data_IF_614536299253
#
_entry.id   IF_614536299253
#
_cell.length_a   1.000
_cell.length_b   1.000
_cell.length_c   1.000
_cell.angle_alpha   90.00
_cell.angle_beta   90.00
_cell.angle_gamma   90.00
#
_symmetry.space_group_name_H-M   'P 1'
#
loop_
_entity.id
_entity.type
_entity.pdbx_description
1 polymer ?
#
# COMPACT_ATOMS: atom_id res chain seq x y z
N UNK A 1 2.15 -8.20 -23.23
CA UNK A 1 3.13 -8.89 -22.94
C UNK A 1 4.35 -8.76 -21.57
N UNK A 2 4.78 -6.94 -21.45
CA UNK A 2 5.37 -6.85 -20.63
C UNK A 2 4.95 -6.69 -19.38
N UNK A 3 3.41 -6.42 -19.19
CA UNK A 3 2.78 -6.52 -17.97
C UNK A 3 2.43 -7.96 -17.53
N UNK A 4 1.93 -8.62 -17.89
CA UNK A 4 1.98 -9.74 -17.77
C UNK A 4 3.24 -10.36 -17.16
N UNK A 5 4.46 -10.61 -17.74
CA UNK A 5 5.93 -10.98 -17.32
C UNK A 5 6.03 -10.00 -15.32
N UNK A 6 5.79 -8.87 -15.69
CA UNK A 6 5.92 -8.08 -14.44
C UNK A 6 5.04 -8.89 -13.35
N UNK A 7 3.49 -9.35 -13.57
CA UNK A 7 2.56 -9.79 -12.98
C UNK A 7 3.29 -11.12 -12.10
N UNK A 8 3.94 -11.86 -13.15
CA UNK A 8 4.53 -13.05 -12.64
C UNK A 8 5.53 -12.98 -12.08
N UNK A 9 6.08 -11.98 -12.36
CA UNK A 9 7.48 -11.98 -10.91
C UNK A 9 7.04 -11.28 -9.81
N UNK A 10 5.84 -10.36 -9.80
CA UNK A 10 5.79 -9.85 -8.20
C UNK A 10 4.90 -11.33 -8.13
N UNK A 11 4.34 -12.07 -8.45
CA UNK A 11 3.54 -12.71 -7.70
C UNK A 11 4.35 -14.53 -7.53
N UNK A 12 5.89 -14.58 -8.40
CA UNK A 12 6.49 -15.28 -7.80
C UNK A 12 7.52 -15.03 -7.24
N UNK A 13 7.97 -13.46 -6.46
CA UNK A 13 8.91 -13.14 -5.52
C UNK A 13 8.14 -13.29 -4.41
N UNK A 14 8.52 -14.04 -3.47
CA UNK A 14 8.06 -13.96 -2.11
C UNK A 14 8.61 -12.93 -1.15
N UNK A 15 10.49 -13.79 -1.34
CA UNK A 15 10.76 -12.62 -0.02
C UNK A 15 11.89 -11.28 -0.79
N UNK A 16 12.08 -11.29 -2.30
CA UNK A 16 12.42 -10.16 -2.99
C UNK A 16 12.07 -9.06 -2.87
N UNK A 17 12.48 -7.84 -3.39
CA UNK A 17 11.95 -6.83 -3.76
C UNK A 17 12.07 -6.13 -5.26
N UNK A 18 10.74 -5.94 -5.87
CA UNK A 18 11.05 -5.91 -7.56
C UNK A 18 10.52 -4.02 -7.51
N UNK A 19 11.80 -3.85 -8.52
CA UNK A 19 11.42 -2.59 -8.76
C UNK A 19 11.26 -2.74 -10.29
N UNK A 20 9.93 -2.05 -10.68
CA UNK A 20 8.92 -1.84 -11.70
C UNK A 20 9.29 -0.48 -12.41
N UNK A 21 9.71 -0.41 -13.75
CA UNK A 21 10.32 0.97 -14.58
C UNK A 21 9.27 0.84 -15.79
N UNK A 22 7.78 1.64 -15.79
CA UNK A 22 7.37 1.38 -17.56
C UNK A 22 6.98 2.68 -17.47
N UNK A 23 6.65 2.64 -18.89
CA UNK A 23 6.54 3.80 -19.33
C UNK A 23 5.55 4.66 -19.39
N UNK A 24 5.34 6.29 -19.33
CA UNK A 24 3.76 6.97 -19.12
C UNK A 24 3.11 6.64 -19.82
N UNK A 25 1.88 6.81 -19.14
CA UNK A 25 0.55 6.32 -20.25
C UNK A 25 0.36 4.92 -20.49
N UNK A 26 1.43 4.30 -20.12
CA UNK A 26 0.70 2.80 -19.75
C UNK A 26 0.38 2.96 -18.24
N UNK A 27 -1.08 1.66 -18.48
CA UNK A 27 -1.70 1.15 -16.87
C UNK A 27 -0.47 0.76 -15.77
N UNK A 28 0.06 1.41 -15.05
CA UNK A 28 0.94 1.40 -14.35
C UNK A 28 0.23 0.72 -12.88
N UNK A 29 -0.78 1.10 -12.91
CA UNK A 29 -1.74 0.54 -11.93
C UNK A 29 -1.89 -1.41 -11.83
N UNK A 30 -2.16 -1.59 -12.55
CA UNK A 30 -2.99 -2.39 -13.25
C UNK A 30 -1.98 -3.77 -12.08
N UNK A 31 -0.57 -3.72 -12.41
CA UNK A 31 0.33 -4.85 -12.02
C UNK A 31 -0.01 -4.94 -10.44
N UNK A 32 0.14 -4.13 -9.75
CA UNK A 32 0.26 -3.94 -8.24
C UNK A 32 -1.18 -4.35 -8.11
N UNK A 33 -2.32 -3.86 -8.66
CA UNK A 33 -3.85 -4.13 -8.03
C UNK A 33 -4.32 -5.94 -8.50
N UNK A 34 -3.55 -5.92 -9.49
CA UNK A 34 -3.74 -7.65 -9.61
C UNK A 34 -2.98 -8.46 -8.24
N UNK A 35 -2.20 -8.37 -8.35
CA UNK A 35 -0.92 -8.56 -6.89
C UNK A 35 -1.60 -8.84 -5.67
N UNK A 36 -2.29 -7.72 -5.50
CA UNK A 36 -3.05 -7.05 -4.00
C UNK A 36 -3.98 -8.56 -4.25
N UNK A 37 -4.91 -8.94 -5.43
CA UNK A 37 -5.93 -9.66 -5.65
C UNK A 37 -5.23 -11.15 -5.17
N UNK A 38 -4.20 -11.52 -5.54
CA UNK A 38 -3.99 -13.06 -5.91
C UNK A 38 -3.38 -13.51 -4.38
N UNK A 39 -2.91 -12.67 -3.51
CA UNK A 39 -2.70 -12.49 -1.91
C UNK A 39 -4.33 -12.76 -1.29
N UNK A 40 -4.90 -13.58 -1.40
CA UNK A 40 -5.50 -14.10 -0.94
C UNK A 40 -5.37 -14.35 0.77
N UNK A 41 -6.25 -13.66 1.77
CA UNK A 41 -6.45 -13.72 3.12
C UNK A 41 -5.16 -12.86 3.47
N UNK A 42 -4.61 -11.96 2.81
CA UNK A 42 -3.66 -11.15 3.33
C UNK A 42 -3.52 -9.64 2.42
N UNK A 43 -3.26 -8.69 3.52
CA UNK A 43 -3.21 -6.90 2.60
C UNK A 43 -2.50 -6.76 2.38
N UNK A 44 -2.91 -5.59 1.35
CA UNK A 44 -0.79 -4.99 0.71
C UNK A 44 -1.43 -3.72 1.06
N UNK A 45 -0.50 -3.25 1.68
CA UNK A 45 -0.33 -1.88 1.87
C UNK A 45 0.23 -0.53 0.70
N UNK A 46 -0.24 0.20 -0.06
CA UNK A 46 -0.11 1.33 -1.03
C UNK A 46 -0.03 2.19 -0.43
N UNK A 47 0.93 3.24 -1.11
CA UNK A 47 1.84 4.22 -0.44
C UNK A 47 2.03 5.34 -1.78
N UNK A 48 1.07 6.39 -1.78
CA UNK A 48 0.81 6.99 -2.96
C UNK A 48 1.72 8.68 -2.63
N UNK A 49 2.20 9.45 -3.61
CA UNK A 49 2.70 10.79 -3.27
C UNK A 49 2.00 12.04 -3.29
N UNK A 50 0.33 11.59 -2.96
CA UNK A 50 -0.71 12.46 -3.68
C UNK A 50 -2.06 12.02 -3.40
N UNK A 51 -3.27 12.75 -2.70
CA UNK A 51 -4.31 11.90 -2.73
C UNK A 51 -5.45 12.37 -4.03
N UNK A 52 -4.77 13.27 -4.98
CA UNK A 52 -5.40 12.55 -6.45
C UNK A 52 -5.15 11.20 -6.70
N UNK A 53 -3.69 10.79 -6.73
CA UNK A 53 -3.57 9.08 -6.83
C UNK A 53 -4.32 8.54 -6.29
N UNK A 54 -4.67 8.49 -4.93
CA UNK A 54 -5.64 7.66 -4.02
C UNK A 54 -6.86 7.44 -4.28
N UNK A 55 -7.47 8.66 -4.99
CA UNK A 55 -8.90 8.38 -5.50
C UNK A 55 -8.87 7.93 -6.68
N UNK A 56 -7.85 7.61 -7.80
CA UNK A 56 -7.49 6.96 -9.18
C UNK A 56 -7.19 5.59 -8.31
N UNK A 57 -6.63 5.00 -7.39
CA UNK A 57 -7.07 3.68 -6.95
C UNK A 57 -8.14 3.46 -6.26
N UNK A 58 -8.60 4.14 -5.40
CA UNK A 58 -10.50 3.50 -5.28
C UNK A 58 -11.19 3.38 -6.50
N UNK A 59 -11.32 4.35 -7.69
CA UNK A 59 -12.12 4.08 -8.98
C UNK A 59 -11.26 2.71 -9.72
N UNK A 60 -10.37 2.94 -9.73
CA UNK A 60 -9.59 1.31 -10.25
C UNK A 60 -9.72 0.06 -9.70
N UNK A 61 -9.92 -0.06 -8.14
CA UNK A 61 -9.67 -1.24 -7.19
C UNK A 61 -11.58 -1.70 -7.30
N UNK A 62 -12.32 -0.61 -7.28
CA UNK A 62 -13.93 -0.40 -7.26
C UNK A 62 -14.05 -1.06 -9.00
N UNK A 63 -13.85 -0.86 -10.05
CA UNK A 63 -13.69 -1.26 -11.21
C UNK A 63 -13.94 -3.04 -11.02
N UNK A 64 -12.84 -3.55 -10.32
CA UNK A 64 -12.49 -4.93 -9.79
C UNK A 64 -13.04 -5.82 -8.45
N UNK A 65 -14.30 -4.91 -8.57
CA UNK A 65 -14.95 -5.40 -7.07
C UNK A 65 -14.14 -5.33 -5.44
N UNK A 66 -13.23 -4.53 -5.89
CA UNK A 66 -12.32 -4.50 -4.84
C UNK A 66 -12.30 -3.90 -3.50
N UNK A 67 -12.35 -4.05 -2.23
CA UNK A 67 -12.18 -3.10 -0.95
C UNK A 67 -11.43 -2.71 -0.67
N UNK A 68 -10.97 -0.96 -0.48
CA UNK A 68 -9.83 -0.64 0.07
C UNK A 68 -10.28 0.10 1.38
N UNK A 69 -8.94 0.05 1.92
CA UNK A 69 -9.26 1.60 3.25
C UNK A 69 -8.59 2.62 3.19
N UNK A 70 -8.93 3.39 2.64
CA UNK A 70 -8.17 4.68 2.80
C UNK A 70 -7.82 5.78 4.07
N UNK A 71 -6.90 5.17 4.37
CA UNK A 71 -5.98 5.86 5.50
C UNK A 71 -5.20 7.29 5.18
N UNK A 72 -5.92 8.30 5.00
CA UNK A 72 -5.38 9.82 4.48
C UNK A 72 -5.86 11.26 4.97
N UNK A 73 -5.02 12.23 4.41
CA UNK A 73 -5.54 13.19 5.61
C UNK A 73 -7.31 13.66 4.78
N UNK A 74 -7.95 13.45 4.44
CA UNK A 74 -9.00 13.56 4.22
C UNK A 74 -10.17 12.88 4.84
N UNK A 75 -9.28 11.98 5.66
CA UNK A 75 -10.54 11.04 6.39
C UNK A 75 -10.38 12.18 8.15
N UNK A 76 -11.49 12.31 8.22
CA UNK A 76 -11.30 12.48 9.88
C UNK A 76 -10.87 11.87 10.60
N UNK A 77 -10.00 12.35 11.86
CA UNK A 77 -8.97 11.61 13.04
C UNK A 77 -10.12 10.31 13.52
N UNK A 78 -11.43 10.96 13.84
CA UNK A 78 -12.21 9.95 14.48
C UNK A 78 -12.63 8.98 14.09
N UNK A 79 -13.26 9.09 12.30
CA UNK A 79 -13.29 8.22 11.54
C UNK A 79 -12.44 7.66 11.48
N UNK A 80 -10.96 7.82 11.13
CA UNK A 80 -9.59 6.97 10.96
C UNK A 80 -9.76 6.27 11.91
N UNK A 81 -9.36 6.66 13.05
CA UNK A 81 -9.01 5.62 14.64
C UNK A 81 -10.57 4.88 14.48
N UNK A 82 -11.60 4.97 14.39
CA UNK A 82 -12.87 4.05 14.51
C UNK A 82 -12.42 2.65 13.41
N UNK A 83 -11.74 3.49 11.97
CA UNK A 83 -11.78 2.15 10.71
C UNK A 83 -10.83 1.31 11.59
N UNK A 84 -9.29 2.02 12.18
CA UNK A 84 -8.46 1.48 12.25
C UNK A 84 -8.54 0.56 13.87
N UNK A 85 -9.45 0.74 14.78
CA UNK A 85 -9.88 0.06 15.79
C UNK A 85 -10.31 -1.54 15.99
N UNK A 86 -11.31 -1.21 14.60
CA UNK A 86 -12.04 -2.26 13.87
C UNK A 86 -11.19 -3.44 13.49
N UNK A 87 -9.91 -2.84 12.97
CA UNK A 87 -8.86 -3.81 12.19
C UNK A 87 -7.88 -4.64 13.54
N UNK A 88 -8.10 -3.37 14.54
CA UNK A 88 -7.24 -4.40 15.88
C UNK A 88 -7.97 -5.05 16.61
N UNK A 89 -9.23 -4.89 16.90
CA UNK A 89 -10.18 -5.77 17.42
C UNK A 89 -10.68 -7.30 17.00
N UNK A 90 -10.49 -7.11 15.45
CA UNK A 90 -10.57 -8.59 15.18
C UNK A 90 -9.72 -8.31 13.13
N UNK A 91 -8.14 -8.75 13.28
CA UNK A 91 -7.68 -9.13 12.28
C UNK A 91 -8.94 -9.85 11.17
N UNK A 92 -9.30 -10.59 11.38
CA UNK A 92 -9.77 -11.88 10.32
C UNK A 92 -11.09 -11.51 9.90
N UNK A 93 -11.71 -10.56 10.55
CA UNK A 93 -13.14 -9.59 10.19
C UNK A 93 -12.25 -8.40 8.98
N UNK A 94 -11.45 -8.22 9.55
CA UNK A 94 -10.81 -6.56 8.70
C UNK A 94 -9.72 -7.46 7.48
N UNK A 95 -9.56 -8.47 7.28
CA UNK A 95 -9.12 -8.74 6.05
C UNK A 95 -10.09 -9.40 5.02
N UNK A 96 -11.58 -9.62 5.65
CA UNK A 96 -12.65 -10.09 5.23
C UNK A 96 -13.03 -9.05 4.45
N UNK A 97 -13.07 -7.60 4.63
CA UNK A 97 -13.89 -6.16 4.53
C UNK A 97 -13.26 -5.57 3.44
N UNK A 98 -11.38 -5.98 3.76
CA UNK A 98 -10.78 -4.64 2.63
C UNK A 98 -9.57 -5.51 2.10
N UNK A 99 -9.46 -5.14 1.00
CA UNK A 99 -7.87 -6.36 0.01
C UNK A 99 -6.90 -4.98 0.42
N UNK A 100 -7.22 -3.80 0.40
CA UNK A 100 -5.87 -3.24 0.42
C UNK A 100 -6.14 -1.93 1.69
N UNK A 101 -5.00 -1.49 1.85
CA UNK A 101 -5.43 -0.01 2.45
C UNK A 101 -4.36 0.73 1.56
N UNK A 102 -4.70 1.90 1.01
CA UNK A 102 -4.22 3.04 0.51
C UNK A 102 -4.19 4.42 1.67
N UNK A 103 -2.46 4.94 1.19
CA UNK A 103 -2.29 6.11 2.18
C UNK A 103 -1.40 6.58 1.23
N UNK A 104 -1.30 7.74 2.62
CA UNK A 104 0.04 8.76 1.93
C UNK A 104 1.63 8.73 3.10
N UNK A 105 2.71 9.09 1.75
CA UNK A 105 3.46 9.49 3.14
C UNK A 105 4.08 9.41 4.46
N UNK A 106 2.48 10.88 4.49
CA UNK A 106 2.75 11.43 5.73
C UNK A 106 1.86 10.58 6.91
N UNK A 107 0.91 10.33 5.96
CA UNK A 107 -0.23 9.50 7.12
C UNK A 107 0.44 7.71 7.51
N UNK A 108 1.37 7.23 6.41
CA UNK A 108 1.43 6.06 7.06
C UNK A 108 2.50 6.68 7.92
N UNK A 109 3.03 7.51 8.77
CA UNK A 109 3.47 7.52 10.30
C UNK A 109 2.93 7.97 11.26
N UNK A 110 1.37 8.36 10.49
CA UNK A 110 0.54 8.30 12.00
C UNK A 110 0.49 7.02 12.97
N UNK A 111 0.57 7.31 14.30
CA UNK A 111 1.08 6.17 15.39
C UNK A 111 -0.48 5.38 15.15
N UNK A 112 -1.80 5.15 14.71
CA UNK A 112 -2.97 4.93 14.70
C UNK A 112 -2.27 3.85 13.59
N UNK A 113 -2.25 4.07 12.44
CA UNK A 113 -1.63 3.63 11.29
C UNK A 113 -0.45 2.84 11.43
N UNK A 114 0.69 3.22 11.82
CA UNK A 114 1.33 1.89 12.74
C UNK A 114 1.04 1.33 13.01
N UNK A 115 0.41 1.87 14.43
CA UNK A 115 -0.28 0.30 15.17
C UNK A 115 -1.63 -1.12 14.22
N UNK A 116 -2.21 -0.70 12.95
CA UNK A 116 -2.69 -1.69 12.73
C UNK A 116 -1.44 -2.49 12.02
N UNK A 117 -0.56 -1.40 10.90
CA UNK A 117 0.68 -2.27 10.11
C UNK A 117 1.12 -3.42 10.99
N UNK A 118 1.37 -2.86 12.30
CA UNK A 118 2.44 -3.89 13.05
C UNK A 118 1.55 -4.89 13.30
N UNK A 119 0.10 -4.65 13.50
CA UNK A 119 -0.63 -5.89 14.25
C UNK A 119 -1.01 -6.94 12.89
N UNK A 120 -1.16 -5.93 11.80
CA UNK A 120 -0.88 -7.09 10.33
C UNK A 120 0.04 -7.60 10.13
N UNK A 121 1.34 -7.35 10.68
CA UNK A 121 2.64 -7.74 10.32
C UNK A 121 2.52 -8.58 11.35
N UNK A 122 2.41 -8.82 12.53
CA UNK A 122 2.91 -9.95 13.86
C UNK A 122 1.62 -10.89 13.62
N UNK A 123 0.87 -10.36 13.20
CA UNK A 123 -0.37 -11.81 12.82
C UNK A 123 0.03 -12.52 11.12
N UNK A 124 0.81 -11.99 10.54
CA UNK A 124 1.18 -12.73 8.93
C UNK A 124 0.38 -12.59 8.13
N UNK A 125 -1.03 -11.28 8.38
CA UNK A 125 -2.12 -10.80 7.45
C UNK A 125 -1.27 -10.02 6.70
N UNK A 126 0.12 -9.34 6.64
CA UNK A 126 0.51 -7.99 6.03
C UNK A 126 1.05 -8.79 4.85
N UNK A 127 0.83 -8.79 3.44
CA UNK A 127 1.55 -9.22 2.57
C UNK A 127 2.72 -8.48 1.68
N UNK A 128 2.38 -7.16 1.06
CA UNK A 128 3.55 -6.76 0.87
C UNK A 128 3.42 -4.86 0.98
N UNK A 129 4.34 -4.29 0.65
CA UNK A 129 3.84 -2.71 0.87
C UNK A 129 4.52 -2.03 -1.23
N UNK A 130 3.57 -1.41 -1.26
CA UNK A 130 3.73 -1.11 -2.52
C UNK A 130 4.11 0.30 -2.62
N UNK A 131 4.89 0.93 -3.29
CA UNK A 131 5.38 2.44 -2.89
C UNK A 131 5.63 2.52 -5.14
N UNK A 132 4.06 3.58 -4.80
CA UNK A 132 4.32 4.14 -6.00
C UNK A 132 4.84 5.68 -6.23
N UNK A 133 5.56 5.70 -7.40
CA UNK A 133 6.28 7.45 -8.29
C UNK A 133 7.43 7.22 -7.18
N UNK A 134 8.21 6.16 -6.97
CA UNK A 134 9.75 5.62 -6.35
C UNK A 134 10.59 6.87 -6.76
N UNK A 135 10.47 7.34 -8.06
CA UNK A 135 11.67 8.43 -8.37
C UNK A 135 11.47 9.65 -7.58
N UNK A 136 10.15 10.11 -6.72
CA UNK A 136 10.31 10.94 -6.21
C UNK A 136 11.20 11.04 -4.46
N UNK A 137 11.83 9.74 -4.57
CA UNK A 137 13.44 9.60 -3.38
C UNK A 137 14.36 10.34 -4.20
N UNK A 138 14.36 10.25 -5.53
CA UNK A 138 16.07 10.55 -6.15
C UNK A 138 15.78 12.07 -7.06
N UNK A 139 14.71 12.60 -6.37
CA UNK A 139 15.04 14.08 -6.76
C UNK A 139 14.97 14.89 -5.58
N UNK A 140 16.09 16.15 -6.35
CA UNK A 140 16.78 17.22 -5.55
C UNK A 140 15.54 18.32 -5.30
N UNK A 141 15.61 19.29 -4.64
CA UNK A 141 14.68 20.29 -4.57
C UNK A 141 13.09 20.34 -4.23
N UNK A 142 12.01 21.16 -4.68
CA UNK A 142 11.30 21.58 -3.92
C UNK A 142 9.75 20.36 -4.34
N UNK A 143 10.58 19.50 -4.97
CA UNK A 143 9.49 17.82 -5.44
C UNK A 143 9.79 16.93 -4.09
N UNK A 144 10.59 16.91 -3.89
CA UNK A 144 11.27 15.80 -2.21
C UNK A 144 11.06 15.91 -1.43
N UNK A 145 10.29 14.83 -1.05
CA UNK A 145 9.17 14.13 -0.25
C UNK A 145 9.79 13.55 0.85
N UNK A 146 10.38 14.14 1.68
CA UNK A 146 11.11 13.91 2.68
C UNK A 146 10.58 12.30 3.50
N UNK A 147 8.95 12.51 3.97
CA UNK A 147 8.28 11.38 4.15
C UNK A 147 8.91 10.06 3.92
N UNK A 148 8.59 9.83 2.37
CA UNK A 148 8.76 8.87 1.23
C UNK A 148 10.59 7.89 1.87
N UNK A 149 11.40 8.74 1.91
CA UNK A 149 13.42 8.47 2.35
C UNK A 149 12.96 7.63 3.67
N UNK A 150 12.35 7.80 4.37
CA UNK A 150 12.29 7.15 5.69
C UNK A 150 11.50 5.98 5.24
N UNK A 151 10.62 5.99 4.65
CA UNK A 151 9.69 4.09 4.45
C UNK A 151 10.41 3.28 4.33
N UNK A 152 11.37 3.60 3.46
CA UNK A 152 12.36 2.32 3.26
C UNK A 152 12.96 1.84 4.19
N UNK A 153 13.35 2.57 5.39
CA UNK A 153 13.93 2.47 6.42
C UNK A 153 12.58 1.17 7.80
N UNK A 154 11.56 1.95 7.46
CA UNK A 154 10.59 1.54 8.07
C UNK A 154 10.20 -0.28 7.53
N UNK A 155 10.13 -0.50 6.62
CA UNK A 155 9.56 -1.41 5.84
C UNK A 155 11.05 -2.49 6.23
N UNK A 156 12.10 -1.93 6.23
CA UNK A 156 13.28 -2.80 6.45
C UNK A 156 13.27 -3.36 8.25
N UNK A 157 12.86 -2.74 8.70
CA UNK A 157 12.69 -3.23 10.17
C UNK A 157 11.53 -4.32 10.33
N UNK A 158 10.43 -4.28 9.47
CA UNK A 158 9.55 -5.25 9.36
C UNK A 158 9.96 -6.63 8.42
N UNK A 159 11.44 -6.52 8.11
CA UNK A 159 11.77 -7.75 7.50
C UNK A 159 13.32 -8.78 8.49
N UNK A 160 13.06 -8.21 9.70
CA UNK A 160 14.44 -8.35 10.58
C UNK A 160 13.87 -9.26 12.12
N UNK A 161 12.78 -10.03 11.36
CA UNK A 161 12.40 -10.72 12.69
C UNK A 161 11.98 -12.43 11.96
#
# INVERSE_FOLDING_TARGET
MFQVRCIIELISDVDGSIFLIVPTGTEKSLPYLLVTKEEEVKISVIIVPSLNLIKRIEEDLTKINYESLILCSTVPKDKRRRLISKGIESVHTFIKEYDCIGTTPEQFYDPDVQSLINILYSNNFLARFILDKAHVLLQCGCNFRRAYSNIYRSIKSCRRC
#
